data_IF_306691594003
#
_entry.id   IF_306691594003
#
_cell.length_a   1.000
_cell.length_b   1.000
_cell.length_c   1.000
_cell.angle_alpha   90.00
_cell.angle_beta   90.00
_cell.angle_gamma   90.00
#
_symmetry.space_group_name_H-M   'P 1'
#
loop_
_entity.id
_entity.type
_entity.pdbx_description
1 polymer ?
#
# COMPACT_ATOMS: atom_id res chain seq x y z
N UNK A 1 11.26 -19.08 -9.97
CA UNK A 1 11.22 -18.16 -10.71
C UNK A 1 9.74 -17.66 -10.83
N UNK A 2 9.09 -17.15 -11.76
CA UNK A 2 7.61 -16.39 -12.00
C UNK A 2 6.26 -17.60 -12.21
N UNK A 3 6.64 -19.05 -12.06
CA UNK A 3 5.85 -20.18 -12.72
C UNK A 3 5.61 -20.14 -14.13
N UNK A 4 5.99 -19.44 -15.28
CA UNK A 4 5.88 -19.41 -16.24
C UNK A 4 5.72 -20.60 -16.62
N UNK A 5 6.77 -21.68 -16.51
CA UNK A 5 6.55 -22.92 -17.15
C UNK A 5 5.16 -23.80 -16.38
N UNK A 6 4.89 -24.03 -15.47
CA UNK A 6 3.79 -24.36 -14.73
C UNK A 6 2.71 -23.60 -15.96
N UNK A 7 2.55 -22.04 -15.64
CA UNK A 7 1.32 -21.71 -16.53
C UNK A 7 1.17 -22.21 -18.23
N UNK A 8 2.53 -22.70 -18.76
CA UNK A 8 2.93 -22.76 -20.17
C UNK A 8 2.15 -24.12 -20.22
N UNK A 9 2.95 -25.38 -19.55
CA UNK A 9 2.03 -26.67 -19.28
C UNK A 9 0.55 -26.78 -19.29
N UNK A 10 -0.43 -26.01 -18.17
CA UNK A 10 -1.61 -25.25 -18.31
C UNK A 10 -2.34 -24.70 -19.23
N UNK A 11 -1.95 -24.25 -19.93
CA UNK A 11 -2.01 -23.68 -21.50
C UNK A 11 -1.85 -24.71 -22.55
N UNK A 12 -0.97 -25.49 -22.56
CA UNK A 12 -0.84 -26.85 -23.79
C UNK A 12 -1.94 -27.60 -23.58
N UNK A 13 -2.62 -27.71 -22.48
CA UNK A 13 -3.97 -28.41 -22.81
C UNK A 13 -4.85 -27.98 -23.58
N UNK A 14 -4.98 -26.49 -23.17
CA UNK A 14 -6.41 -25.64 -23.74
C UNK A 14 -5.34 -24.29 -24.88
N UNK A 15 -4.78 -24.18 -26.18
CA UNK A 15 -4.34 -23.42 -26.49
C UNK A 15 -5.35 -22.33 -27.19
N UNK A 16 -4.72 -21.32 -26.63
CA UNK A 16 -6.08 -19.89 -27.19
C UNK A 16 -5.05 -19.79 -28.68
N UNK A 17 -6.25 -19.16 -29.62
CA UNK A 17 -6.32 -18.86 -30.70
C UNK A 17 -4.69 -18.43 -31.38
N UNK A 18 -4.88 -17.24 -30.11
CA UNK A 18 -3.23 -16.33 -30.59
C UNK A 18 -1.74 -17.23 -29.74
N UNK A 19 -2.33 -17.96 -29.44
CA UNK A 19 -1.27 -19.17 -29.34
C UNK A 19 -0.74 -19.74 -30.29
N UNK A 20 -1.96 -20.50 -31.33
CA UNK A 20 -1.44 -21.45 -32.62
C UNK A 20 -1.26 -20.39 -33.46
N UNK A 21 -1.42 -19.06 -33.34
CA UNK A 21 -1.11 -18.14 -34.67
C UNK A 21 0.09 -17.80 -34.81
N UNK A 22 0.79 -17.42 -32.83
CA UNK A 22 2.08 -17.05 -32.82
C UNK A 22 2.98 -18.77 -33.19
N UNK A 23 2.43 -19.96 -32.63
CA UNK A 23 3.47 -20.51 -33.56
C UNK A 23 3.50 -20.98 -34.70
N UNK A 24 2.87 -20.37 -35.32
CA UNK A 24 2.55 -21.03 -37.08
C UNK A 24 3.89 -19.79 -37.50
N UNK A 25 3.40 -18.11 -36.77
CA UNK A 25 4.15 -17.50 -37.33
C UNK A 25 6.04 -17.63 -37.09
N UNK A 26 6.30 -18.17 -36.37
CA UNK A 26 7.51 -18.58 -35.54
C UNK A 26 7.65 -19.97 -36.37
N UNK A 27 7.25 -20.26 -37.15
CA UNK A 27 7.40 -21.67 -38.15
C UNK A 27 7.65 -23.12 -37.04
N UNK A 28 7.00 -23.20 -36.19
CA UNK A 28 6.84 -24.10 -34.98
C UNK A 28 5.57 -24.83 -34.95
N UNK A 29 5.82 -25.67 -34.73
CA UNK A 29 4.69 -27.60 -34.69
C UNK A 29 4.91 -27.69 -33.27
N UNK A 30 4.06 -26.88 -32.71
CA UNK A 30 4.38 -27.77 -30.75
C UNK A 30 2.65 -29.08 -30.89
N UNK A 31 3.82 -29.84 -29.59
CA UNK A 31 2.37 -30.65 -29.56
C UNK A 31 1.89 -30.55 -28.56
N UNK A 32 0.42 -29.79 -28.89
CA UNK A 32 -0.54 -30.00 -27.57
C UNK A 32 -0.69 -31.17 -26.81
N UNK A 33 -1.56 -30.28 -25.69
CA UNK A 33 -2.04 -31.48 -24.75
C UNK A 33 -1.40 -31.13 -23.59
N UNK A 34 -2.60 -32.20 -22.47
CA UNK A 34 -1.60 -31.99 -21.01
C UNK A 34 -0.27 -31.96 -21.12
N UNK A 35 0.00 -31.64 -20.07
CA UNK A 35 1.51 -31.76 -19.17
C UNK A 35 1.52 -31.30 -17.77
N UNK A 36 2.18 -32.19 -17.32
CA UNK A 36 2.58 -32.23 -15.99
C UNK A 36 4.28 -31.58 -15.77
N UNK A 37 3.93 -30.51 -14.58
CA UNK A 37 5.36 -29.63 -14.39
C UNK A 37 5.39 -29.81 -12.80
N UNK A 38 7.10 -29.51 -12.67
CA UNK A 38 7.26 -29.85 -11.13
C UNK A 38 7.81 -28.81 -11.24
N UNK A 39 7.98 -27.74 -10.50
CA UNK A 39 8.04 -26.08 -9.68
C UNK A 39 8.89 -26.69 -8.75
N UNK A 40 9.94 -25.64 -9.02
CA UNK A 40 10.70 -25.67 -7.45
C UNK A 40 10.99 -24.32 -7.10
N UNK A 41 10.75 -23.47 -5.92
CA UNK A 41 10.80 -22.35 -5.78
C UNK A 41 11.48 -22.08 -3.91
N UNK A 42 12.43 -21.55 -3.69
CA UNK A 42 13.13 -20.76 -2.58
C UNK A 42 12.03 -20.18 -1.88
N UNK A 43 11.44 -18.70 -2.56
CA UNK A 43 10.78 -17.90 -2.01
C UNK A 43 9.48 -17.93 -1.11
N UNK A 44 8.93 -17.94 -0.43
CA UNK A 44 7.91 -18.52 0.51
C UNK A 44 6.49 -17.53 -0.51
N UNK A 45 6.70 -16.44 -0.78
CA UNK A 45 5.77 -15.39 -1.66
C UNK A 45 5.79 -16.12 -2.65
N UNK A 46 6.61 -16.23 -4.17
CA UNK A 46 6.89 -16.96 -5.26
C UNK A 46 6.36 -18.31 -5.24
N UNK A 47 6.35 -18.79 -4.37
CA UNK A 47 5.70 -20.56 -3.91
C UNK A 47 4.16 -20.31 -3.77
N UNK A 48 3.54 -19.42 -2.86
CA UNK A 48 2.29 -19.07 -2.56
C UNK A 48 1.57 -18.94 -4.05
N UNK A 49 2.11 -17.86 -4.55
CA UNK A 49 2.16 -16.80 -5.57
C UNK A 49 1.74 -17.97 -6.99
N UNK A 50 3.13 -18.86 -7.42
CA UNK A 50 2.62 -19.80 -8.00
C UNK A 50 1.54 -21.44 -7.68
N UNK A 51 1.59 -21.46 -6.69
CA UNK A 51 0.11 -22.40 -6.34
C UNK A 51 -0.94 -22.03 -6.58
N UNK A 52 -1.16 -20.78 -6.29
CA UNK A 52 -2.62 -19.75 -6.39
C UNK A 52 -2.92 -19.61 -7.70
N UNK A 53 -1.95 -19.27 -8.63
CA UNK A 53 -1.80 -19.06 -10.17
C UNK A 53 -2.46 -20.04 -10.63
N UNK A 54 -1.79 -21.18 -10.51
CA UNK A 54 -2.15 -22.40 -11.15
C UNK A 54 -3.65 -23.25 -10.39
N UNK A 55 -3.91 -22.84 -9.68
CA UNK A 55 -4.92 -23.65 -9.23
C UNK A 55 -6.42 -23.56 -9.95
N UNK A 56 -7.04 -24.33 -9.96
CA UNK A 56 -8.22 -24.64 -10.47
C UNK A 56 -9.67 -23.95 -10.27
N UNK A 57 -9.16 -22.61 -10.27
CA UNK A 57 -10.35 -21.32 -10.30
C UNK A 57 -11.17 -21.15 -11.36
N UNK A 58 -12.47 -21.51 -11.90
CA UNK A 58 -12.43 -20.62 -12.80
C UNK A 58 -13.13 -19.21 -12.71
N UNK A 59 -13.24 -17.87 -13.95
CA UNK A 59 -13.18 -16.95 -14.20
C UNK A 59 -14.48 -16.52 -13.29
N UNK A 60 -15.65 -17.45 -13.46
CA UNK A 60 -16.87 -17.01 -12.55
C UNK A 60 -16.79 -17.34 -11.56
N UNK A 61 -16.29 -18.38 -10.63
CA UNK A 61 -16.04 -18.53 -9.10
C UNK A 61 -15.51 -17.05 -9.02
N UNK A 62 -14.61 -16.82 -9.46
CA UNK A 62 -13.40 -15.39 -8.81
C UNK A 62 -13.96 -14.81 -9.07
N UNK A 63 -14.77 -14.42 -9.85
CA UNK A 63 -15.49 -12.74 -10.11
C UNK A 63 -16.28 -12.66 -9.20
N UNK A 64 -17.45 -13.51 -9.05
CA UNK A 64 -18.27 -13.38 -7.87
C UNK A 64 -17.94 -13.75 -6.38
N UNK A 65 -16.63 -14.26 -6.14
CA UNK A 65 -15.88 -13.60 -4.71
C UNK A 65 -15.73 -12.87 -4.81
N UNK A 66 -15.03 -12.20 -5.69
CA UNK A 66 -14.62 -10.79 -5.59
C UNK A 66 -15.71 -9.74 -5.27
N UNK A 67 -16.88 -9.92 -6.13
CA UNK A 67 -17.69 -9.00 -5.90
C UNK A 67 -18.31 -8.99 -4.05
N UNK A 68 -18.46 -10.22 -4.18
CA UNK A 68 -19.10 -10.41 -2.60
C UNK A 68 -17.77 -10.09 -1.63
N UNK A 69 -16.77 -10.06 -1.92
CA UNK A 69 -15.57 -9.38 -0.74
C UNK A 69 -15.76 -7.96 -1.09
N UNK A 70 -15.49 -7.23 -2.08
CA UNK A 70 -15.53 -6.13 -2.27
C UNK A 70 -16.85 -5.37 -1.46
N UNK A 71 -17.89 -5.97 -1.62
CA UNK A 71 -19.23 -5.22 -0.72
C UNK A 71 -18.93 -5.60 0.78
N UNK A 72 -18.46 -6.93 1.04
CA UNK A 72 -18.22 -7.07 2.44
C UNK A 72 -17.19 -6.02 2.77
N UNK A 73 -16.03 -5.95 2.46
CA UNK A 73 -15.03 -4.96 2.46
C UNK A 73 -15.57 -3.52 2.66
N UNK A 74 -16.23 -3.20 2.07
CA UNK A 74 -16.68 -1.70 2.29
C UNK A 74 -17.93 -1.73 3.39
N UNK A 75 -18.43 -2.09 3.72
CA UNK A 75 -19.52 -2.72 5.10
C UNK A 75 -18.37 -2.56 6.22
N UNK A 76 -17.30 -2.77 5.97
CA UNK A 76 -16.04 -3.47 7.14
C UNK A 76 -15.40 -2.19 7.39
N UNK A 77 -14.94 -1.62 6.29
CA UNK A 77 -14.20 -0.46 6.39
C UNK A 77 -14.07 0.72 5.50
N UNK A 78 -14.90 1.01 4.93
CA UNK A 78 -15.21 1.67 3.85
C UNK A 78 -15.69 3.26 4.57
N UNK A 79 -15.68 2.96 6.17
CA UNK A 79 -15.74 4.57 6.64
C UNK A 79 -15.00 5.30 7.35
N UNK A 80 -13.53 4.41 7.40
CA UNK A 80 -12.07 5.11 7.35
C UNK A 80 -11.96 5.73 6.45
N UNK A 81 -12.12 4.84 5.04
CA UNK A 81 -11.69 6.78 4.19
C UNK A 81 -12.95 7.46 3.70
N UNK A 82 -13.87 7.91 4.66
CA UNK A 82 -14.78 8.93 4.32
C UNK A 82 -13.85 10.31 4.86
N UNK A 83 -14.10 11.12 4.21
CA UNK A 83 -13.86 11.94 4.39
C UNK A 83 -14.73 13.55 3.70
N UNK A 84 -14.30 15.11 4.12
CA UNK A 84 -15.50 15.77 3.51
C UNK A 84 -14.22 16.63 2.57
N UNK A 85 -15.02 16.58 1.69
CA UNK A 85 -14.94 17.51 -0.19
C UNK A 85 -14.74 18.88 0.42
N UNK A 86 -14.22 19.62 -0.77
CA UNK A 86 -14.52 20.78 -0.83
C UNK A 86 -15.54 21.44 -0.92
N UNK A 87 -16.20 21.44 -0.93
CA UNK A 87 -17.87 21.98 -0.72
C UNK A 87 -18.82 21.72 0.69
N UNK A 88 -18.08 20.52 1.44
CA UNK A 88 -18.35 20.33 2.63
C UNK A 88 -19.49 19.43 2.83
N UNK A 89 -19.49 18.47 1.54
CA UNK A 89 -19.84 17.12 1.67
C UNK A 89 -19.01 15.89 2.37
N UNK A 90 -19.47 14.53 2.33
CA UNK A 90 -18.98 13.30 2.33
C UNK A 90 -18.44 12.72 1.40
N UNK A 91 -17.34 12.77 1.47
CA UNK A 91 -17.00 11.93 -0.14
C UNK A 91 -16.08 10.58 0.32
N UNK A 92 -15.14 10.07 -0.30
CA UNK A 92 -14.43 9.11 -0.58
C UNK A 92 -12.46 9.83 -0.49
N UNK A 93 -12.08 9.34 0.36
CA UNK A 93 -10.29 9.02 0.30
C UNK A 93 -9.83 8.64 -0.96
N UNK A 94 -9.20 9.03 -2.71
CA UNK A 94 -8.38 8.14 -3.25
C UNK A 94 -7.34 7.63 -3.04
N UNK A 95 -6.50 8.63 -2.08
CA UNK A 95 -5.14 8.96 -1.66
C UNK A 95 -4.55 9.93 -0.87
N UNK A 96 -3.70 10.26 -0.43
CA UNK A 96 -3.22 10.94 0.45
C UNK A 96 -1.83 11.34 -0.04
N UNK A 97 -1.23 12.51 0.06
CA UNK A 97 0.10 12.87 -0.26
C UNK A 97 0.62 13.20 1.64
N UNK A 98 1.25 12.66 1.83
CA UNK A 98 2.15 12.91 3.59
C UNK A 98 3.29 13.55 2.73
N UNK A 99 3.53 14.66 3.60
CA UNK A 99 4.41 15.47 3.86
C UNK A 99 5.71 14.50 4.61
N UNK A 100 6.65 14.84 4.70
CA UNK A 100 8.13 14.65 6.12
C UNK A 100 7.73 16.27 6.68
N UNK A 101 7.81 15.98 7.92
CA UNK A 101 8.44 17.40 8.60
C UNK A 101 9.94 17.39 9.09
N UNK A 102 10.44 18.77 8.10
CA UNK A 102 11.54 19.33 8.44
C UNK A 102 11.68 20.28 9.70
N UNK A 103 13.35 19.94 10.10
CA UNK A 103 13.43 20.83 11.62
C UNK A 103 14.39 21.60 11.20
N UNK A 104 14.22 22.86 11.46
CA UNK A 104 14.80 23.92 10.79
C UNK A 104 16.19 24.20 11.52
N UNK A 105 17.18 24.26 11.35
CA UNK A 105 18.97 23.88 11.94
C UNK A 105 19.07 24.86 12.92
N UNK A 106 18.42 26.66 12.70
CA UNK A 106 18.64 27.88 12.90
C UNK A 106 17.43 27.86 13.82
N UNK A 107 16.14 27.77 14.24
CA UNK A 107 15.26 28.73 14.72
C UNK A 107 14.51 27.23 15.80
N UNK A 108 14.59 25.71 15.07
CA UNK A 108 14.35 24.64 15.88
C UNK A 108 12.48 24.00 15.18
N UNK A 109 11.90 25.53 14.74
CA UNK A 109 10.83 25.00 14.00
C UNK A 109 10.62 24.11 13.13
N UNK A 110 9.43 23.36 13.36
CA UNK A 110 8.87 22.52 11.95
C UNK A 110 8.73 22.92 10.79
N UNK A 111 8.99 22.14 9.90
CA UNK A 111 8.18 22.95 8.53
C UNK A 111 8.10 21.63 7.76
N UNK A 112 6.85 21.83 7.17
CA UNK A 112 6.47 20.75 6.22
C UNK A 112 7.14 21.11 4.90
N UNK A 113 7.43 19.92 4.40
CA UNK A 113 8.11 19.96 3.65
C UNK A 113 7.69 19.83 2.30
N UNK A 114 6.33 19.47 2.02
CA UNK A 114 5.49 19.49 0.75
C UNK A 114 5.33 20.85 0.59
N UNK A 115 4.43 21.86 1.74
CA UNK A 115 4.18 22.77 1.40
C UNK A 115 4.94 24.35 1.07
N UNK A 116 6.10 23.88 1.82
CA UNK A 116 7.78 24.87 1.31
C UNK A 116 8.34 24.20 0.48
N UNK A 117 8.73 23.37 0.22
CA UNK A 117 9.87 22.47 -0.63
C UNK A 117 9.39 21.95 -2.29
N UNK A 118 7.99 22.10 -2.41
CA UNK A 118 7.60 22.28 -3.53
C UNK A 118 6.69 22.95 -4.10
N UNK A 119 6.68 22.80 -5.54
CA UNK A 119 5.35 23.77 -6.44
C UNK A 119 4.88 22.71 -6.78
N UNK A 120 3.75 23.70 -7.34
CA UNK A 120 2.67 22.56 -7.44
C UNK A 120 1.78 22.59 -9.39
N UNK A 121 2.39 23.50 -9.69
CA UNK A 121 2.27 23.41 -11.56
C UNK A 121 3.66 23.76 -12.07
N UNK A 122 4.30 23.45 -12.77
CA UNK A 122 4.11 21.61 -12.55
C UNK A 122 5.02 21.60 -11.34
N UNK A 123 4.54 20.28 -10.47
CA UNK A 123 5.11 20.04 -9.61
C UNK A 123 7.41 20.05 -9.91
N UNK A 124 7.47 20.22 -8.89
CA UNK A 124 8.63 20.73 -8.94
C UNK A 124 8.79 20.71 -7.60
N UNK A 125 10.14 20.01 -7.28
CA UNK A 125 10.88 19.92 -5.71
C UNK A 125 11.83 21.17 -6.03
N UNK A 126 12.23 22.05 -4.38
CA UNK A 126 13.33 22.60 -4.59
C UNK A 126 14.41 22.20 -3.86
N UNK A 127 15.70 22.78 -3.96
CA UNK A 127 16.71 22.32 -3.11
C UNK A 127 16.59 23.29 -1.77
N UNK A 128 16.42 24.44 -1.72
CA UNK A 128 16.31 24.86 -0.49
C UNK A 128 14.60 25.85 -0.20
N UNK A 129 14.91 25.97 1.29
CA UNK A 129 13.24 25.91 1.81
C UNK A 129 14.01 27.32 2.88
N UNK A 130 12.92 28.61 2.56
CA UNK A 130 12.80 29.72 3.30
C UNK A 130 12.19 29.09 4.44
N UNK A 131 12.69 28.97 5.59
CA UNK A 131 11.81 29.57 6.96
C UNK A 131 10.95 30.10 7.67
N UNK A 132 9.56 29.48 7.37
CA UNK A 132 8.26 30.77 7.54
C UNK A 132 8.93 31.31 9.27
N UNK A 133 9.59 30.93 10.23
CA UNK A 133 9.77 31.43 11.34
C UNK A 133 10.40 32.39 11.13
N UNK A 134 12.15 32.16 10.79
CA UNK A 134 13.30 33.00 11.35
C UNK A 134 13.53 33.41 9.87
N UNK A 135 12.89 32.93 8.79
CA UNK A 135 13.39 34.00 7.46
C UNK A 135 14.33 33.38 7.20
N UNK A 136 15.27 32.49 7.57
CA UNK A 136 16.73 32.24 6.74
C UNK A 136 16.38 30.94 5.74
N UNK A 137 17.31 30.81 4.61
CA UNK A 137 17.05 30.21 3.65
C UNK A 137 18.33 28.65 4.13
N UNK A 138 17.28 27.39 3.60
CA UNK A 138 18.41 26.58 4.29
C UNK A 138 18.65 25.14 3.15
N UNK A 139 19.52 24.60 2.38
CA UNK A 139 19.18 23.54 1.73
C UNK A 139 18.54 22.13 2.27
N UNK A 140 17.82 21.53 1.70
CA UNK A 140 17.14 20.46 2.18
C UNK A 140 17.94 19.40 3.14
N UNK A 141 18.66 19.31 2.32
CA UNK A 141 19.61 18.08 2.59
C UNK A 141 20.63 18.04 4.48
N UNK A 142 20.72 19.55 4.91
CA UNK A 142 20.77 19.92 5.71
C UNK A 142 19.92 19.96 7.19
N UNK A 143 18.26 19.76 6.69
CA UNK A 143 17.53 19.86 7.63
C UNK A 143 17.36 18.61 8.11
N UNK A 144 17.52 18.24 9.31
CA UNK A 144 17.27 16.90 10.13
C UNK A 144 15.48 16.92 10.10
N UNK A 145 15.36 15.24 9.98
CA UNK A 145 13.31 15.05 9.97
C UNK A 145 13.11 15.56 11.36
N UNK A 146 11.99 16.08 11.70
CA UNK A 146 11.49 15.85 12.95
C UNK A 146 10.76 14.50 13.27
N UNK A 147 11.26 13.78 14.80
CA UNK A 147 10.70 12.74 14.76
C UNK A 147 9.45 13.01 15.49
N UNK A 148 8.67 11.96 16.36
CA UNK A 148 7.89 12.07 17.33
C UNK A 148 7.59 10.65 17.51
N UNK A 149 7.03 10.92 18.99
CA UNK A 149 6.95 9.77 20.16
C UNK A 149 5.54 9.41 20.28
N UNK A 150 5.07 8.08 20.12
CA UNK A 150 3.85 7.48 19.78
C UNK A 150 3.81 6.65 20.39
N UNK A 151 2.35 6.29 21.17
CA UNK A 151 2.20 5.20 21.87
C UNK A 151 2.00 4.12 20.94
N UNK A 152 2.69 2.78 20.59
CA UNK A 152 2.25 1.65 19.39
C UNK A 152 1.56 0.41 20.16
N UNK A 153 -0.04 0.64 19.63
CA UNK A 153 -0.88 -0.01 20.37
C UNK A 153 -0.76 -1.91 20.28
N UNK A 154 -0.02 -2.04 19.31
CA UNK A 154 0.48 -4.19 19.04
C UNK A 154 1.71 -3.89 19.69
N UNK A 155 2.78 -3.20 19.99
CA UNK A 155 3.89 -3.61 20.69
C UNK A 155 3.92 -3.23 22.78
N UNK A 156 2.85 -2.23 22.48
CA UNK A 156 2.31 -2.11 24.22
C UNK A 156 3.69 -1.10 24.70
N UNK A 157 3.72 -0.26 23.74
CA UNK A 157 4.90 0.69 24.31
C UNK A 157 5.12 1.78 23.60
N UNK A 158 5.79 2.76 24.03
CA UNK A 158 6.56 4.18 23.23
C UNK A 158 7.21 3.90 22.22
N UNK A 159 7.18 4.65 21.02
CA UNK A 159 8.43 4.55 19.70
C UNK A 159 8.03 5.35 19.32
N UNK A 160 9.59 5.85 18.54
CA UNK A 160 9.81 6.57 17.76
C UNK A 160 9.81 6.81 16.27
N UNK A 161 9.01 7.61 15.71
CA UNK A 161 9.40 7.47 13.88
C UNK A 161 9.68 8.95 13.77
N UNK A 162 9.92 8.98 12.10
CA UNK A 162 9.97 10.01 11.66
C UNK A 162 8.41 11.08 11.56
N UNK A 163 8.55 11.97 11.68
CA UNK A 163 7.51 12.74 11.99
C UNK A 163 6.37 13.25 10.56
N UNK A 164 5.56 12.76 10.06
CA UNK A 164 4.62 12.82 8.46
C UNK A 164 3.46 13.37 9.07
N UNK A 165 2.87 14.37 8.31
CA UNK A 165 1.34 15.05 8.47
C UNK A 165 0.66 14.51 6.93
N UNK A 166 -0.62 14.33 7.10
CA UNK A 166 -1.16 14.79 5.63
C UNK A 166 -0.92 16.26 4.93
N UNK A 167 -0.58 15.91 3.98
CA UNK A 167 -0.54 17.63 3.63
C UNK A 167 -1.66 17.70 2.21
N UNK A 168 -1.88 16.49 1.59
CA UNK A 168 -2.94 16.71 0.45
C UNK A 168 -3.64 15.74 0.36
N UNK A 169 -5.43 15.81 0.14
CA UNK A 169 -5.86 15.26 -0.11
C UNK A 169 -6.60 15.02 -1.83
N UNK A 170 -6.30 13.68 -2.07
CA UNK A 170 -7.10 13.20 -3.78
C UNK A 170 -8.85 12.81 -3.24
N UNK A 171 -9.71 12.93 -3.42
CA UNK A 171 -10.43 12.50 -3.41
C UNK A 171 -12.27 12.33 -4.40
N UNK A 172 -12.93 11.23 -4.33
CA UNK A 172 -13.83 11.45 -4.85
C UNK A 172 -15.41 11.57 -4.39
N UNK A 173 -16.58 12.92 -4.25
CA UNK A 173 -17.62 12.66 -4.45
C UNK A 173 -18.97 12.66 -5.15
N UNK A 174 -19.46 11.80 -5.25
CA UNK A 174 -20.63 11.21 -6.50
C UNK A 174 -20.29 11.30 -7.56
N UNK A 175 -19.33 10.28 -7.70
CA UNK A 175 -18.33 10.34 -8.78
C UNK A 175 -17.19 11.05 -9.65
N UNK A 176 -17.30 12.83 -8.99
CA UNK A 176 -16.88 13.61 -9.31
C UNK A 176 -15.27 13.74 -7.99
N UNK A 177 -14.22 13.95 -8.69
CA UNK A 177 -12.70 13.82 -8.43
C UNK A 177 -12.57 15.44 -7.83
N UNK A 178 -11.64 15.29 -7.02
CA UNK A 178 -11.66 16.55 -6.63
C UNK A 178 -10.27 16.49 -5.85
N UNK A 179 -9.71 17.40 -5.50
CA UNK A 179 -8.50 17.57 -4.72
C UNK A 179 -8.32 18.79 -3.76
N UNK A 180 -7.94 18.71 -2.29
CA UNK A 180 -7.83 19.58 -1.59
C UNK A 180 -6.41 20.06 -0.22
N UNK A 181 -5.88 20.71 -0.10
CA UNK A 181 -4.74 20.83 1.18
C UNK A 181 -5.41 20.12 1.92
N UNK A 182 -4.88 19.59 2.80
CA UNK A 182 -5.42 18.98 4.45
C UNK A 182 -5.21 19.73 4.94
N UNK A 183 -6.41 19.55 6.21
CA UNK A 183 -7.09 20.38 7.06
C UNK A 183 -6.43 19.81 8.34
N UNK A 184 -6.52 20.67 9.64
CA UNK A 184 -6.49 20.30 11.22
C UNK A 184 -7.71 19.29 11.17
N UNK A 185 -8.75 19.48 10.63
CA UNK A 185 -9.66 17.97 11.04
C UNK A 185 -8.88 16.52 10.54
N UNK A 186 -8.49 16.59 9.25
CA UNK A 186 -8.19 15.73 8.83
C UNK A 186 -6.54 15.12 9.45
N UNK A 187 -6.19 15.90 10.04
CA UNK A 187 -4.80 15.52 11.21
C UNK A 187 -5.37 14.93 12.36
N UNK A 188 -6.51 15.28 13.15
CA UNK A 188 -6.80 14.69 14.04
C UNK A 188 -8.04 13.84 14.21
N UNK A 189 -8.34 13.15 12.34
CA UNK A 189 -8.98 12.35 12.17
C UNK A 189 -8.19 10.77 12.23
N UNK A 190 -6.82 11.64 11.18
CA UNK A 190 -5.83 10.40 11.41
C UNK A 190 -5.42 9.90 13.00
N UNK A 191 -4.95 10.45 13.62
CA UNK A 191 -4.84 10.18 14.70
C UNK A 191 -6.10 9.70 15.82
N UNK A 192 -7.25 10.20 15.98
CA UNK A 192 -8.54 9.39 16.11
C UNK A 192 -8.20 7.86 15.38
N UNK A 193 -8.06 7.63 14.29
CA UNK A 193 -7.75 6.43 14.21
C UNK A 193 -6.65 5.70 14.33
N UNK A 194 -5.59 5.90 14.69
CA UNK A 194 -4.45 5.56 15.22
C UNK A 194 -4.79 5.11 16.75
N UNK A 195 -5.38 6.00 17.47
CA UNK A 195 -5.59 5.96 19.03
C UNK A 195 -6.51 5.14 19.18
N UNK A 196 -7.50 5.32 18.23
CA UNK A 196 -8.70 4.30 19.11
C UNK A 196 -9.18 2.82 18.07
N UNK A 197 -8.59 2.66 16.68
CA UNK A 197 -9.14 1.66 16.26
C UNK A 197 -8.56 0.24 16.76
N UNK A 198 -9.28 -0.66 17.03
CA UNK A 198 -9.05 -2.01 17.48
C UNK A 198 -8.20 -2.78 16.50
N UNK A 199 -6.95 -3.14 17.04
CA UNK A 199 -5.67 -4.01 16.79
C UNK A 199 -5.59 -5.34 17.67
N UNK A 200 -6.07 -6.29 16.78
CA UNK A 200 -5.24 -7.31 17.58
C UNK A 200 -4.71 -8.28 16.99
N UNK A 201 -4.02 -8.29 16.15
CA UNK A 201 -2.71 -8.65 15.26
C UNK A 201 -1.25 -8.92 16.18
N UNK A 202 -0.62 -10.10 16.00
CA UNK A 202 0.23 -10.39 16.50
C UNK A 202 1.38 -9.28 15.58
N UNK A 203 2.25 -8.66 16.21
CA UNK A 203 3.51 -7.76 15.92
C UNK A 203 4.65 -8.46 15.10
N UNK A 204 4.65 -8.23 13.76
CA UNK A 204 5.74 -9.04 13.16
C UNK A 204 7.26 -8.42 13.56
N UNK A 205 8.14 -8.87 13.17
CA UNK A 205 9.17 -7.95 13.62
C UNK A 205 9.86 -8.11 12.48
N UNK A 206 10.84 -7.50 12.10
CA UNK A 206 11.22 -7.33 11.03
C UNK A 206 13.33 -7.83 11.07
N UNK A 207 13.36 -8.55 10.39
CA UNK A 207 15.13 -9.16 11.20
C UNK A 207 15.95 -8.44 10.92
N UNK A 208 17.14 -7.81 11.16
CA UNK A 208 18.25 -7.07 10.96
C UNK A 208 18.26 -7.42 9.58
N UNK A 209 18.75 -6.55 8.92
CA UNK A 209 19.32 -6.81 7.34
C UNK A 209 19.52 -5.13 6.44
N UNK A 210 19.15 -4.79 5.22
CA UNK A 210 20.07 -3.80 4.70
C UNK A 210 18.57 -2.86 4.45
N UNK A 211 17.52 -3.24 5.14
CA UNK A 211 16.42 -2.27 5.57
C UNK A 211 17.05 -1.16 6.62
N UNK A 212 17.96 -2.01 7.97
CA UNK A 212 18.18 -1.17 8.93
C UNK A 212 19.49 -0.56 8.46
N UNK A 213 20.43 -1.39 7.45
CA UNK A 213 21.79 -0.63 7.40
C UNK A 213 21.70 0.86 6.61
N UNK A 214 20.97 0.40 5.67
CA UNK A 214 20.43 2.13 5.01
C UNK A 214 20.19 3.09 5.35
N UNK A 215 19.86 2.98 6.63
CA UNK A 215 19.20 4.31 7.71
C UNK A 215 18.08 5.18 7.23
N UNK A 216 17.45 4.69 5.99
CA UNK A 216 16.59 5.05 5.52
C UNK A 216 14.75 5.09 6.19
N UNK A 217 14.84 4.26 7.02
CA UNK A 217 13.67 3.32 7.80
C UNK A 217 13.81 3.56 8.97
N UNK A 218 14.38 4.56 9.65
CA UNK A 218 14.31 5.12 11.21
C UNK A 218 13.24 5.00 11.80
N UNK A 219 12.94 4.12 12.72
CA UNK A 219 11.53 3.73 13.48
C UNK A 219 10.78 2.66 13.12
N UNK A 220 11.19 2.00 11.79
CA UNK A 220 10.07 0.84 11.18
C UNK A 220 11.31 -0.20 11.51
N UNK A 221 10.33 -1.23 12.75
CA UNK A 221 10.92 -2.33 13.39
C UNK A 221 9.97 -3.29 13.18
N UNK A 222 9.34 -3.30 12.72
CA UNK A 222 7.92 -4.32 12.76
C UNK A 222 7.43 -3.83 11.47
N UNK A 223 6.12 -4.87 10.46
CA UNK A 223 5.22 -4.98 9.33
C UNK A 223 4.55 -3.99 9.84
N UNK A 224 3.90 -3.79 10.53
CA UNK A 224 2.66 -2.68 10.77
C UNK A 224 3.34 -0.77 10.31
N UNK A 225 4.64 -0.82 10.95
CA UNK A 225 5.27 0.03 10.68
C UNK A 225 5.53 0.98 9.37
N UNK A 226 5.53 -0.25 8.09
CA UNK A 226 5.86 0.56 6.77
C UNK A 226 3.78 1.10 6.42
N UNK A 227 3.29 0.74 7.21
CA UNK A 227 1.62 1.05 7.09
C UNK A 227 1.04 2.51 7.52
N UNK A 228 0.63 3.76 7.08
CA UNK A 228 0.11 4.10 8.44
C UNK A 228 -0.73 3.28 8.79
N UNK A 229 -1.54 3.69 10.01
CA UNK A 229 -2.75 3.14 10.68
C UNK A 229 -3.85 2.90 10.06
N UNK A 230 -4.39 3.84 9.54
CA UNK A 230 -5.52 3.45 8.85
C UNK A 230 -5.24 2.08 7.43
N UNK A 231 -4.18 2.11 6.67
CA UNK A 231 -3.71 1.20 5.67
C UNK A 231 -3.48 0.03 6.25
N UNK A 232 -3.00 -0.27 7.38
CA UNK A 232 -2.59 -1.16 8.34
C UNK A 232 -4.04 -1.97 8.94
N UNK A 233 -4.56 -1.12 9.62
CA UNK A 233 -5.91 -1.49 10.15
C UNK A 233 -7.07 -2.16 8.71
N UNK A 234 -6.62 -1.75 7.53
CA UNK A 234 -7.41 -2.16 6.52
C UNK A 234 -7.13 -3.24 6.12
N UNK A 235 -5.65 -3.52 6.16
CA UNK A 235 -5.35 -4.29 5.37
C UNK A 235 -5.51 -5.38 6.23
N UNK A 236 -5.38 -5.82 7.24
CA UNK A 236 -5.07 -7.12 8.37
C UNK A 236 -6.70 -6.98 8.64
N UNK A 237 -8.20 -6.47 8.52
CA UNK A 237 -9.28 -6.39 8.41
C UNK A 237 -9.49 -7.08 7.29
N UNK A 238 -9.33 -6.81 5.76
CA UNK A 238 -9.31 -7.07 4.55
C UNK A 238 -8.75 -9.01 4.55
N UNK A 239 -7.43 -9.11 5.31
CA UNK A 239 -6.69 -10.19 5.30
C UNK A 239 -7.77 -11.88 5.74
N UNK A 240 -8.10 -11.14 7.09
CA UNK A 240 -8.71 -11.26 8.06
C UNK A 240 -10.53 -11.81 7.32
N UNK A 241 -10.61 -11.42 6.03
CA UNK A 241 -12.22 -11.33 5.66
C UNK A 241 -11.81 -12.48 4.35
N UNK A 242 -10.57 -12.85 4.11
CA UNK A 242 -10.63 -13.83 3.27
C UNK A 242 -10.24 -15.05 3.71
N UNK A 243 -9.99 -15.09 5.29
CA UNK A 243 -10.34 -16.22 5.48
C UNK A 243 -11.95 -17.15 6.09
N UNK A 244 -12.57 -16.16 5.52
CA UNK A 244 -14.45 -16.75 5.72
C UNK A 244 -14.51 -17.46 3.94
N UNK A 245 -13.74 -17.27 3.26
CA UNK A 245 -13.55 -18.29 2.12
C UNK A 245 -13.00 -19.29 1.96
N UNK A 246 -13.82 -20.14 1.01
CA UNK A 246 -13.08 -21.68 1.20
C UNK A 246 -11.58 -21.72 0.72
N UNK A 247 -10.24 -22.03 0.90
CA UNK A 247 -8.99 -22.03 0.92
C UNK A 247 -8.43 -21.55 -0.39
N UNK A 248 -9.01 -22.28 -1.59
CA UNK A 248 -8.39 -22.01 -2.96
C UNK A 248 -8.98 -20.39 -3.11
N UNK A 249 -10.43 -20.47 -2.89
CA UNK A 249 -10.65 -18.83 -3.28
C UNK A 249 -10.22 -17.66 -2.33
N UNK A 250 -9.90 -18.19 -1.50
CA UNK A 250 -9.33 -17.22 0.60
C UNK A 250 -7.50 -17.02 -0.22
N UNK A 251 -7.00 -18.22 -0.77
CA UNK A 251 -5.39 -17.73 -1.46
C UNK A 251 -5.35 -16.95 -2.23
N UNK A 252 -6.67 -16.95 -3.76
CA UNK A 252 -6.91 -15.89 -4.44
C UNK A 252 -6.80 -14.53 -4.30
N UNK A 253 -7.81 -14.54 -3.18
CA UNK A 253 -8.16 -13.28 -2.78
C UNK A 253 -6.81 -12.54 -2.06
N UNK A 254 -6.28 -13.20 -1.13
CA UNK A 254 -4.86 -12.83 -0.68
C UNK A 254 -3.85 -12.24 -1.53
N UNK A 255 -3.50 -13.12 -2.84
CA UNK A 255 -2.54 -12.84 -3.78
C UNK A 255 -3.33 -11.38 -4.45
N UNK A 256 -4.47 -11.15 -4.51
CA UNK A 256 -5.33 -9.82 -4.88
C UNK A 256 -5.07 -8.85 -3.99
N UNK A 257 -4.84 -9.39 -2.96
CA UNK A 257 -4.27 -8.09 -1.75
C UNK A 257 -3.14 -7.46 -1.90
N UNK A 258 -2.30 -8.83 -2.02
CA UNK A 258 -0.73 -8.95 -2.04
C UNK A 258 -0.43 -8.00 -3.29
N UNK A 259 -1.00 -8.08 -4.74
CA UNK A 259 -0.85 -7.56 -5.88
C UNK A 259 -1.23 -5.75 -5.43
N UNK A 260 -1.89 -5.45 -4.78
CA UNK A 260 -2.78 -3.95 -4.37
C UNK A 260 -1.46 -3.62 -3.60
N UNK A 261 -0.75 -4.43 -2.22
CA UNK A 261 0.12 -3.98 -1.60
C UNK A 261 1.21 -3.05 -1.47
N UNK A 262 1.61 -3.08 -2.33
CA UNK A 262 2.55 -1.93 -2.76
C UNK A 262 2.48 -0.47 -2.72
N UNK A 263 1.17 -0.34 -2.93
CA UNK A 263 0.03 1.29 -3.05
C UNK A 263 -0.03 1.85 -2.17
N UNK A 264 0.12 0.58 -1.29
CA UNK A 264 -0.72 0.72 0.15
C UNK A 264 0.34 1.33 1.29
N UNK A 265 1.88 0.73 1.19
CA UNK A 265 2.81 0.35 2.46
C UNK A 265 3.16 2.28 1.96
N UNK A 266 3.92 2.90 3.12
CA UNK A 266 4.67 3.90 3.00
C UNK A 266 5.78 3.77 2.74
#
# INVERSE_FOLDING_TARGET
GSGSTGVAALLCEHPTKRMKEIAKSLNVTPVWGARNAVLYEIGTYASFAIKTILSRITNSEFTEAVDGFLKKAQDLVGKLYEVTDPAGATGTIRYIIWSEVLVCPNCRAEISYFERGTSRNPIQFKDEIICPHCKKVHHIDEMPFATEEYYDRLLQRQVSRKKRIPAWIYGTTKGCNWDRQATEADVARVKEIEDNYPLNDTPQEIQWGELHRAGYHYGITHLHHFYTARNYIIMSKLWKLTETYAENIADALKLLLLSYNASHCT
#
